data_IF_906368963406
#
_entry.id   IF_906368963406
#
_cell.length_a   1.000
_cell.length_b   1.000
_cell.length_c   1.000
_cell.angle_alpha   90.00
_cell.angle_beta   90.00
_cell.angle_gamma   90.00
#
_symmetry.space_group_name_H-M   'P 1'
#
loop_
_entity.id
_entity.type
_entity.pdbx_description
1 polymer ?
#
# COMPACT_ATOMS: atom_id res chain seq x y z
N UNK A 1 -4.02 -11.34 4.14
CA UNK A 1 -4.14 -12.52 4.43
C UNK A 1 -2.75 -13.41 4.10
N UNK A 2 -2.23 -12.90 3.04
CA UNK A 2 -1.05 -13.56 2.88
C UNK A 2 0.25 -13.35 3.55
N UNK A 3 0.09 -12.17 4.64
CA UNK A 3 1.35 -11.64 5.50
C UNK A 3 1.39 -12.93 6.41
N UNK A 4 -0.30 -13.08 7.09
CA UNK A 4 -0.39 -13.85 8.08
C UNK A 4 -0.05 -15.63 8.05
N UNK A 5 -0.55 -15.43 6.65
CA UNK A 5 0.44 -16.69 6.64
C UNK A 5 1.81 -17.32 6.21
N UNK A 6 2.86 -16.32 5.77
CA UNK A 6 3.70 -16.04 5.93
C UNK A 6 4.53 -15.98 7.29
N UNK A 7 3.87 -15.36 8.86
CA UNK A 7 3.90 -15.35 9.81
C UNK A 7 4.03 -16.53 10.71
N UNK A 8 2.91 -17.36 10.11
CA UNK A 8 2.52 -18.68 10.71
C UNK A 8 3.10 -19.76 9.67
N UNK A 9 3.82 -19.52 8.95
CA UNK A 9 4.15 -20.99 8.10
C UNK A 9 5.82 -20.26 7.70
N UNK A 10 5.88 -19.50 8.18
CA UNK A 10 7.62 -19.41 7.37
C UNK A 10 7.65 -18.46 6.57
N UNK A 11 7.80 -17.24 5.67
CA UNK A 11 7.90 -16.43 4.57
C UNK A 11 8.32 -17.01 3.57
N UNK A 12 9.89 -16.89 3.82
CA UNK A 12 10.34 -18.49 2.50
C UNK A 12 9.55 -19.52 1.89
N UNK A 13 9.53 -20.29 3.09
CA UNK A 13 8.78 -21.48 3.15
C UNK A 13 7.85 -21.52 2.24
N UNK A 14 6.81 -20.59 2.88
CA UNK A 14 5.34 -20.40 2.63
C UNK A 14 5.02 -20.15 0.90
N UNK A 15 6.24 -19.10 0.48
CA UNK A 15 6.59 -18.36 -0.37
C UNK A 15 6.78 -20.31 -1.82
N UNK A 16 7.80 -20.92 -1.54
CA UNK A 16 8.46 -21.71 -2.01
C UNK A 16 6.50 -22.73 -2.03
N UNK A 17 5.98 -22.77 -0.83
CA UNK A 17 5.19 -23.44 -1.07
C UNK A 17 3.66 -23.45 -1.47
N UNK A 18 3.52 -21.97 -2.24
CA UNK A 18 2.64 -21.28 -2.95
C UNK A 18 3.05 -21.48 -4.97
N UNK A 19 4.42 -22.41 -4.93
CA UNK A 19 4.76 -22.77 -6.13
C UNK A 19 4.52 -24.50 -6.10
N UNK A 20 5.35 -24.94 -5.22
CA UNK A 20 5.62 -26.15 -5.29
C UNK A 20 4.16 -27.05 -5.09
N UNK A 21 3.35 -26.60 -3.70
CA UNK A 21 2.37 -27.69 -2.97
C UNK A 21 1.40 -26.18 -3.16
N UNK A 22 0.92 -25.57 -4.30
CA UNK A 22 -0.25 -24.92 -3.86
C UNK A 22 -1.18 -25.60 -3.30
N UNK A 23 -1.43 -26.78 -3.32
CA UNK A 23 -3.03 -27.10 -2.64
C UNK A 23 -3.29 -27.15 -0.78
N UNK A 24 -1.56 -27.05 -0.43
CA UNK A 24 -1.28 -27.23 1.22
C UNK A 24 -0.98 -25.58 1.73
N UNK A 25 -0.59 -24.68 0.83
CA UNK A 25 -0.52 -23.10 1.00
C UNK A 25 -2.08 -22.59 0.95
N UNK A 26 -2.89 -22.55 -0.06
CA UNK A 26 -4.19 -22.07 -0.24
C UNK A 26 -4.56 -22.84 0.60
N UNK A 27 -4.54 -23.83 1.74
CA UNK A 27 -5.36 -23.81 2.69
C UNK A 27 -5.01 -23.33 3.94
N UNK A 28 -3.63 -23.00 3.89
CA UNK A 28 -3.37 -22.23 5.07
C UNK A 28 -3.88 -20.71 5.25
N UNK A 29 -4.14 -20.02 3.61
CA UNK A 29 -4.55 -18.76 2.89
C UNK A 29 -6.31 -18.97 3.21
N UNK A 30 -6.58 -20.23 2.85
CA UNK A 30 -7.89 -20.38 3.16
C UNK A 30 -8.74 -19.89 4.53
N UNK A 31 -7.82 -20.53 5.48
CA UNK A 31 -8.21 -20.33 6.72
C UNK A 31 -7.47 -19.53 7.72
N UNK A 32 -6.28 -18.90 6.99
CA UNK A 32 -6.20 -17.39 8.11
C UNK A 32 -7.23 -16.59 7.49
N UNK A 33 -8.35 -16.60 6.11
CA UNK A 33 -9.11 -15.65 5.51
C UNK A 33 -10.45 -15.82 6.35
N UNK A 34 -10.28 -17.28 6.77
CA UNK A 34 -12.20 -17.29 7.50
C UNK A 34 -12.34 -17.20 8.98
N UNK A 35 -10.91 -17.18 9.77
CA UNK A 35 -10.39 -16.39 10.71
C UNK A 35 -10.50 -14.88 10.50
N UNK A 36 -10.13 -14.22 9.94
CA UNK A 36 -10.43 -12.95 9.54
C UNK A 36 -11.83 -12.27 9.11
N UNK A 37 -12.54 -13.20 8.56
CA UNK A 37 -14.13 -13.07 8.47
C UNK A 37 -14.47 -13.52 9.48
N UNK A 38 -14.49 -14.53 10.27
CA UNK A 38 -15.15 -14.83 11.73
C UNK A 38 -14.79 -13.49 13.05
N UNK A 39 -13.35 -12.98 12.49
CA UNK A 39 -13.28 -11.78 13.75
C UNK A 39 -13.99 -11.02 13.47
N UNK A 40 -13.77 -10.32 12.07
CA UNK A 40 -14.54 -9.14 11.57
C UNK A 40 -16.18 -9.07 11.91
N UNK A 41 -16.79 -9.96 11.94
CA UNK A 41 -18.26 -10.58 11.92
C UNK A 41 -17.93 -10.39 13.52
N UNK A 42 -17.69 -11.03 14.64
CA UNK A 42 -17.97 -11.28 15.42
C UNK A 42 -17.46 -9.45 16.58
N UNK A 43 -16.32 -9.19 15.89
CA UNK A 43 -15.81 -7.51 16.39
C UNK A 43 -17.73 -6.92 16.17
N UNK A 44 -17.80 -7.05 15.08
CA UNK A 44 -19.16 -5.62 14.69
C UNK A 44 -20.11 -6.11 15.59
N UNK A 45 -20.28 -7.35 15.92
CA UNK A 45 -21.53 -7.87 16.58
C UNK A 45 -21.29 -7.27 18.05
N UNK A 46 -20.10 -7.70 18.60
CA UNK A 46 -19.70 -7.13 19.88
C UNK A 46 -19.68 -5.65 20.24
N UNK A 47 -19.11 -4.53 19.07
CA UNK A 47 -19.51 -3.14 18.89
C UNK A 47 -20.63 -2.87 18.84
N UNK A 48 -21.88 -3.67 18.09
CA UNK A 48 -23.25 -3.24 17.97
C UNK A 48 -23.23 -2.26 16.19
N UNK A 49 -22.73 -2.78 15.64
CA UNK A 49 -22.36 -2.60 14.23
C UNK A 49 -23.55 -3.64 13.52
N UNK A 50 -23.90 -2.54 12.93
CA UNK A 50 -25.15 -4.23 12.18
C UNK A 50 -24.11 -5.00 10.97
N UNK A 51 -22.94 -4.36 10.12
CA UNK A 51 -22.41 -5.17 9.05
C UNK A 51 -20.63 -4.38 9.70
N UNK A 52 -19.33 -5.55 9.31
CA UNK A 52 -18.47 -5.03 9.43
C UNK A 52 -17.97 -3.42 8.07
N UNK A 53 -17.57 -2.47 8.75
CA UNK A 53 -17.29 -0.98 7.72
C UNK A 53 -16.81 -1.21 6.32
N UNK A 54 -15.66 -1.33 6.37
CA UNK A 54 -14.61 -1.06 5.49
C UNK A 54 -13.52 -2.09 6.07
N UNK A 55 -12.84 -2.83 5.16
CA UNK A 55 -11.57 -3.66 4.94
C UNK A 55 -10.15 -2.54 5.13
N UNK A 56 -8.92 -2.51 5.38
CA UNK A 56 -8.06 -2.40 5.34
C UNK A 56 -7.03 -3.53 4.68
N UNK A 57 -5.77 -3.55 3.77
CA UNK A 57 -5.09 -4.29 3.29
C UNK A 57 -3.89 -4.11 3.69
N UNK A 58 -3.05 -4.83 4.74
CA UNK A 58 -1.47 -3.86 4.63
C UNK A 58 -0.66 -5.40 3.96
N UNK A 59 -0.49 -5.34 3.07
CA UNK A 59 0.24 -6.36 1.93
C UNK A 59 1.43 -5.71 1.69
N UNK A 60 2.47 -5.67 2.23
CA UNK A 60 3.81 -5.51 1.87
C UNK A 60 4.38 -6.70 1.59
N UNK A 61 3.92 -7.99 1.59
CA UNK A 61 4.08 -8.49 0.66
C UNK A 61 3.95 -9.09 -0.80
N UNK A 62 2.53 -8.25 -1.35
CA UNK A 62 2.37 -8.39 -2.68
C UNK A 62 2.78 -7.33 -3.02
N UNK A 63 4.19 -7.55 -3.59
CA UNK A 63 5.03 -6.28 -4.97
C UNK A 63 5.95 -7.66 -5.34
N UNK A 64 6.31 -6.90 -6.49
CA UNK A 64 7.29 -8.03 -7.43
C UNK A 64 9.01 -7.30 -6.95
N UNK A 65 9.82 -8.00 -6.56
CA UNK A 65 9.45 -9.50 -6.94
C UNK A 65 9.66 -10.88 -5.77
N UNK A 66 8.49 -10.73 -4.64
CA UNK A 66 8.14 -11.38 -3.47
C UNK A 66 7.36 -12.65 -4.10
N UNK A 67 6.26 -11.50 -5.17
CA UNK A 67 4.99 -12.92 -5.59
C UNK A 67 5.07 -12.22 -6.99
N UNK A 68 4.84 -12.90 -7.90
CA UNK A 68 4.53 -12.94 -8.97
C UNK A 68 3.32 -12.53 -9.85
N UNK A 69 2.88 -11.80 -10.50
CA UNK A 69 1.67 -11.35 -10.77
C UNK A 69 0.52 -12.51 -11.30
N UNK A 70 0.88 -13.59 -11.42
CA UNK A 70 0.02 -14.76 -11.97
C UNK A 70 -0.05 -15.55 -10.84
N UNK A 71 0.43 -15.07 -9.58
CA UNK A 71 0.44 -16.04 -7.93
C UNK A 71 -0.64 -14.90 -7.05
N UNK A 72 -0.20 -13.88 -7.52
CA UNK A 72 -1.45 -12.78 -6.81
C UNK A 72 -2.67 -12.85 -7.23
N UNK A 73 -2.94 -12.84 -8.16
CA UNK A 73 -4.29 -12.78 -9.63
C UNK A 73 -4.89 -14.44 -8.95
N UNK A 74 -4.11 -15.75 -9.30
CA UNK A 74 -4.93 -17.00 -8.94
C UNK A 74 -5.12 -17.37 -7.76
N UNK A 75 -4.10 -16.91 -6.55
CA UNK A 75 -3.85 -17.50 -5.55
C UNK A 75 -4.79 -16.45 -4.32
N UNK A 76 -3.47 -15.14 -4.29
CA UNK A 76 -4.12 -14.77 -2.78
C UNK A 76 -5.30 -13.44 -3.47
N UNK A 77 -5.66 -12.94 -4.42
CA UNK A 77 -6.29 -12.15 -4.69
C UNK A 77 -7.90 -12.55 -4.27
N UNK A 78 -8.42 -13.73 -5.07
CA UNK A 78 -9.79 -14.58 -4.51
C UNK A 78 -10.12 -14.68 -3.27
N UNK A 79 -9.29 -14.57 -2.32
CA UNK A 79 -8.72 -14.13 -0.36
C UNK A 79 -9.58 -12.78 -0.45
N UNK A 80 -8.61 -11.70 -0.78
CA UNK A 80 -9.31 -10.45 -0.58
C UNK A 80 -10.51 -10.29 -1.15
N UNK A 81 -10.71 -10.59 -2.49
CA UNK A 81 -11.95 -10.18 -2.74
C UNK A 81 -13.21 -11.15 -1.97
N UNK A 82 -12.92 -12.13 -1.75
CA UNK A 82 -13.83 -12.89 -0.28
C UNK A 82 -14.10 -11.60 1.05
N UNK A 83 -12.95 -11.18 1.27
CA UNK A 83 -13.12 -10.45 2.80
C UNK A 83 -13.76 -8.83 2.02
N UNK A 84 -13.49 -8.58 0.79
CA UNK A 84 -14.34 -7.24 0.33
C UNK A 84 -15.75 -7.59 0.38
N UNK A 85 -16.13 -8.76 0.31
CA UNK A 85 -17.38 -9.19 -0.16
C UNK A 85 -18.47 -8.70 1.49
N UNK A 86 -17.59 -9.00 2.23
CA UNK A 86 -18.19 -9.62 3.53
C UNK A 86 -18.22 -7.72 4.17
N UNK A 87 -16.93 -7.09 4.05
CA UNK A 87 -17.17 -5.62 3.96
C UNK A 87 -17.92 -4.59 2.91
N UNK A 88 -18.05 -3.48 3.59
CA UNK A 88 -18.85 -2.11 2.70
C UNK A 88 -17.86 -1.97 1.29
N UNK A 89 -16.39 -2.27 1.69
CA UNK A 89 -15.58 -1.70 0.43
C UNK A 89 -14.29 -2.10 1.29
N UNK A 90 -13.25 -1.72 0.09
CA UNK A 90 -11.82 -1.59 0.82
C UNK A 90 -11.39 0.08 1.01
N UNK A 91 -11.46 0.07 2.46
CA UNK A 91 -11.16 1.63 2.55
C UNK A 91 -9.55 2.18 1.97
N UNK A 92 -8.51 1.10 2.42
CA UNK A 92 -7.20 1.34 2.12
C UNK A 92 -6.26 -0.07 1.28
N UNK A 93 -5.64 0.24 0.72
CA UNK A 93 -4.51 -0.68 0.11
C UNK A 93 -3.28 -0.41 0.29
N UNK A 94 -2.19 -1.00 1.42
CA UNK A 94 -1.17 -0.79 1.46
C UNK A 94 0.30 -1.68 0.48
N UNK A 95 1.09 -1.37 0.33
CA UNK A 95 2.15 -2.34 0.33
C UNK A 95 3.49 -1.29 -0.07
N UNK A 96 4.62 -1.18 1.03
CA UNK A 96 5.75 -0.95 0.90
C UNK A 96 6.30 -0.99 -0.58
N UNK A 97 6.34 -2.45 -1.31
CA UNK A 97 6.89 -2.79 -2.06
C UNK A 97 6.31 -2.37 -3.54
N UNK A 98 7.47 -2.79 -4.73
CA UNK A 98 6.38 -2.47 -5.90
C UNK A 98 5.49 -3.29 -6.19
N UNK A 99 4.27 -2.21 -6.24
CA UNK A 99 2.92 -3.63 -7.23
C UNK A 99 3.06 -3.21 -8.75
N UNK A 100 3.26 -2.52 -9.24
CA UNK A 100 3.33 -1.75 -10.63
C UNK A 100 2.83 -2.97 -11.23
N UNK A 101 3.23 -4.00 -11.22
CA UNK A 101 3.05 -5.08 -12.06
C UNK A 101 1.65 -5.76 -11.63
N UNK A 102 1.18 -5.33 -10.66
CA UNK A 102 -0.39 -5.88 -9.66
C UNK A 102 -1.32 -4.94 -10.11
N UNK A 103 -0.71 -3.83 -10.22
CA UNK A 103 -1.47 -2.50 -10.25
C UNK A 103 -3.60 -2.84 -11.06
N UNK A 104 -3.24 -3.60 -11.85
CA UNK A 104 -5.05 -3.80 -12.62
C UNK A 104 -5.62 -4.88 -11.81
N UNK A 105 -4.51 -6.13 -11.25
CA UNK A 105 -5.23 -6.93 -10.22
C UNK A 105 -6.09 -6.50 -8.90
N UNK A 106 -5.14 -5.45 -8.31
CA UNK A 106 -5.30 -4.59 -7.23
C UNK A 106 -6.50 -3.74 -7.58
N UNK A 107 -6.82 -2.76 -8.81
CA UNK A 107 -7.94 -2.26 -8.93
C UNK A 107 -9.30 -2.66 -8.94
N UNK A 108 -8.71 -4.66 -8.92
CA UNK A 108 -10.49 -4.85 -9.41
C UNK A 108 -10.72 -4.56 -7.41
N UNK A 109 -10.26 -4.46 -6.68
CA UNK A 109 -10.49 -4.44 -5.18
C UNK A 109 -11.15 -3.05 -4.74
N UNK A 110 -11.12 -2.27 -6.07
CA UNK A 110 -11.60 -0.95 -5.87
C UNK A 110 -11.14 0.37 -4.54
N UNK A 111 -9.76 0.17 -4.17
CA UNK A 111 -9.50 0.88 -3.00
C UNK A 111 -9.77 2.15 -2.88
N UNK A 112 -10.43 2.84 -1.78
CA UNK A 112 -10.64 3.98 -1.85
C UNK A 112 -9.88 4.93 -1.41
N UNK A 113 -8.79 4.76 -0.91
CA UNK A 113 -7.19 4.72 -0.69
C UNK A 113 -5.91 3.63 -1.24
N UNK A 114 -5.14 4.53 -2.03
CA UNK A 114 -4.44 3.46 -2.64
C UNK A 114 -2.72 3.97 -2.10
N UNK A 115 -2.21 3.08 -1.81
CA UNK A 115 -0.48 3.51 -1.83
C UNK A 115 0.32 3.07 -2.70
N UNK A 116 0.71 3.89 -3.43
CA UNK A 116 2.18 4.18 -3.78
C UNK A 116 3.35 4.14 -3.28
N UNK A 117 3.82 2.84 -3.29
CA UNK A 117 5.54 2.50 -2.28
C UNK A 117 6.28 3.18 -3.11
N UNK A 118 7.54 3.43 -2.64
CA UNK A 118 8.66 4.36 -3.13
C UNK A 118 8.90 3.53 -4.59
N UNK A 119 9.22 2.16 -4.90
CA UNK A 119 9.33 1.70 -5.92
C UNK A 119 8.04 1.44 -6.79
N UNK A 120 6.73 1.76 -6.94
CA UNK A 120 5.59 1.67 -7.48
C UNK A 120 5.85 3.08 -8.56
N UNK A 121 5.07 2.63 -9.68
CA UNK A 121 5.15 3.78 -10.50
C UNK A 121 4.07 4.47 -10.06
N UNK A 122 3.81 5.71 -9.67
CA UNK A 122 3.34 6.57 -9.67
C UNK A 122 2.36 6.88 -10.70
N UNK A 123 2.25 6.96 -11.86
CA UNK A 123 1.84 7.08 -12.93
C UNK A 123 1.00 6.39 -13.22
N UNK A 124 1.22 5.13 -13.52
CA UNK A 124 0.37 3.75 -13.94
C UNK A 124 -0.12 3.69 -13.12
N UNK A 125 -0.20 4.04 -11.94
CA UNK A 125 -0.75 3.87 -10.30
C UNK A 125 -1.93 5.04 -10.75
N UNK A 126 -1.69 6.07 -10.96
CA UNK A 126 -2.34 7.21 -11.33
C UNK A 126 -3.64 6.60 -12.20
N UNK A 127 -3.01 6.52 -13.30
CA UNK A 127 -3.52 6.08 -14.49
C UNK A 127 -4.96 5.19 -14.48
N UNK A 128 -4.37 3.80 -13.68
CA UNK A 128 -5.57 2.72 -13.06
C UNK A 128 -6.54 3.22 -12.08
N UNK A 129 -6.17 3.67 -10.90
CA UNK A 129 -6.91 4.01 -9.38
C UNK A 129 -7.82 5.69 -9.65
N UNK A 130 -7.14 6.59 -10.58
CA UNK A 130 -8.07 8.02 -10.69
C UNK A 130 -9.09 7.49 -11.09
N UNK A 131 -9.59 6.94 -12.19
CA UNK A 131 -10.75 6.79 -12.91
C UNK A 131 -12.01 5.82 -12.03
N UNK A 132 -11.34 5.09 -11.52
CA UNK A 132 -11.91 4.04 -10.37
C UNK A 132 -12.55 5.06 -8.86
N UNK A 133 -12.11 6.47 -8.67
CA UNK A 133 -12.28 7.35 -7.52
C UNK A 133 -11.19 7.01 -6.71
N UNK A 134 -10.63 6.30 -6.72
CA UNK A 134 -9.31 5.85 -5.63
C UNK A 134 -8.51 7.32 -5.01
N UNK A 135 -7.93 7.33 -4.11
CA UNK A 135 -7.10 8.56 -3.85
C UNK A 135 -5.86 7.69 -3.76
N UNK A 136 -4.52 8.56 -3.54
CA UNK A 136 -3.13 8.22 -3.66
C UNK A 136 -2.83 8.25 -2.72
N UNK A 137 -2.09 7.34 -1.57
CA UNK A 137 -0.93 7.70 -0.77
C UNK A 137 0.34 7.78 -1.49
N UNK A 138 1.01 8.61 -1.66
CA UNK A 138 2.26 8.39 -2.36
C UNK A 138 3.11 8.65 -1.75
N UNK A 139 4.09 7.77 -1.20
CA UNK A 139 5.34 7.70 -0.25
C UNK A 139 6.79 7.64 -1.17
N UNK A 140 7.27 8.66 -0.29
CA UNK A 140 8.51 8.47 -0.67
C UNK A 140 9.68 7.50 -0.20
N UNK A 141 11.02 7.19 -0.69
CA UNK A 141 11.98 6.27 0.00
C UNK A 141 12.77 6.81 1.04
N UNK A 142 12.30 6.22 2.65
CA UNK A 142 12.52 6.80 3.62
C UNK A 142 14.05 6.71 3.80
N UNK A 143 15.03 6.40 3.39
CA UNK A 143 16.48 6.48 3.13
C UNK A 143 16.65 7.59 2.78
N UNK A 144 16.79 7.05 1.08
CA UNK A 144 17.66 7.89 0.08
C UNK A 144 16.79 9.63 -0.09
N UNK A 145 15.36 9.16 0.37
CA UNK A 145 14.69 11.23 0.44
C UNK A 145 14.33 11.80 1.57
N UNK A 146 14.81 11.10 2.64
CA UNK A 146 14.34 11.45 4.10
C UNK A 146 15.67 11.58 4.64
N UNK A 147 16.42 10.64 5.50
CA UNK A 147 17.57 10.46 5.85
C UNK A 147 19.03 10.70 5.30
N UNK A 148 19.15 10.45 4.02
CA UNK A 148 20.16 11.01 3.38
C UNK A 148 20.29 12.32 2.28
N UNK A 149 18.88 12.67 2.02
CA UNK A 149 18.66 13.68 1.25
C UNK A 149 19.00 15.26 1.97
N UNK A 150 19.66 15.79 1.48
CA UNK A 150 19.81 17.05 1.00
C UNK A 150 18.39 18.00 1.00
N UNK A 151 17.91 19.33 1.77
CA UNK A 151 16.69 20.07 1.55
C UNK A 151 16.04 19.89 -0.20
N UNK A 152 17.51 20.31 -0.86
CA UNK A 152 17.09 20.36 -2.42
C UNK A 152 16.91 19.27 -2.93
N UNK A 153 17.24 17.84 -2.33
CA UNK A 153 16.86 16.58 -2.87
C UNK A 153 15.60 16.22 -2.45
N UNK A 154 15.05 16.71 -1.29
CA UNK A 154 14.02 16.02 -0.88
C UNK A 154 13.05 17.21 -2.00
N UNK A 155 12.92 18.31 -1.81
CA UNK A 155 11.99 19.23 -2.90
C UNK A 155 12.01 18.44 -4.52
N UNK A 156 13.28 18.02 -4.79
CA UNK A 156 12.96 17.60 -6.19
C UNK A 156 12.18 16.04 -6.10
N UNK A 157 12.65 15.30 -5.17
CA UNK A 157 12.15 13.98 -4.81
C UNK A 157 10.68 14.16 -4.66
N UNK A 158 10.03 15.08 -4.20
CA UNK A 158 8.65 15.47 -3.62
C UNK A 158 8.00 15.60 -4.99
N UNK A 159 8.17 16.78 -5.55
CA UNK A 159 8.05 17.26 -6.85
C UNK A 159 7.99 16.43 -7.79
N UNK A 160 8.75 15.21 -8.48
CA UNK A 160 9.01 14.72 -9.41
C UNK A 160 7.57 13.79 -8.67
N UNK A 161 7.78 12.95 -8.03
CA UNK A 161 6.72 12.03 -7.76
C UNK A 161 5.24 12.63 -7.64
N UNK A 162 4.76 14.02 -7.27
CA UNK A 162 3.76 14.42 -7.40
C UNK A 162 3.45 14.70 -8.53
N UNK A 163 4.43 15.48 -9.45
CA UNK A 163 4.19 15.62 -10.55
C UNK A 163 3.69 14.37 -11.24
N UNK A 164 4.25 13.54 -11.21
CA UNK A 164 4.04 12.20 -12.02
C UNK A 164 2.83 11.50 -11.58
N UNK A 165 2.09 11.35 -10.85
CA UNK A 165 1.21 11.30 -10.06
C UNK A 165 0.23 12.26 -11.01
N UNK A 166 0.27 13.52 -10.54
CA UNK A 166 -0.55 13.80 -11.32
C UNK A 166 -0.84 14.16 -13.17
N UNK A 167 0.43 13.91 -13.62
CA UNK A 167 0.34 13.65 -15.33
C UNK A 167 0.02 12.41 -15.14
N UNK A 168 -0.20 10.99 -14.40
CA UNK A 168 -0.79 9.96 -14.39
C UNK A 168 -2.91 10.38 -14.30
N UNK A 169 -3.59 11.29 -13.94
CA UNK A 169 -4.68 12.01 -13.73
C UNK A 169 -5.26 11.68 -12.05
N UNK A 170 -3.99 12.05 -11.52
CA UNK A 170 -4.31 11.72 -9.62
C UNK A 170 -5.20 12.82 -9.86
N UNK A 171 -6.06 12.48 -9.00
CA UNK A 171 -7.18 14.22 -8.35
C UNK A 171 -7.19 14.35 -7.06
N UNK A 172 -7.03 13.39 -6.01
CA UNK A 172 -7.02 13.13 -4.28
C UNK A 172 -5.43 12.47 -3.95
N UNK A 173 -4.56 13.27 -3.54
CA UNK A 173 -3.72 12.20 -2.92
C UNK A 173 -3.27 12.95 -1.70
N UNK A 174 -2.15 12.01 -0.38
CA UNK A 174 -1.61 12.75 0.05
C UNK A 174 -0.33 11.87 0.02
N UNK A 175 1.09 12.34 0.93
CA UNK A 175 2.36 12.42 0.74
C UNK A 175 2.94 12.17 1.88
N UNK A 176 3.41 10.39 1.69
CA UNK A 176 4.06 9.98 3.27
C UNK A 176 5.81 9.72 2.82
N UNK A 177 6.23 9.14 3.60
CA UNK A 177 8.00 8.93 4.14
C UNK A 177 7.77 7.35 4.52
N UNK A 178 6.69 7.05 4.94
CA UNK A 178 6.32 5.09 5.42
C UNK A 178 6.86 5.69 6.81
N UNK A 179 6.86 4.23 7.32
CA UNK A 179 7.57 3.98 8.67
C UNK A 179 9.09 4.40 9.18
N UNK A 180 9.21 5.36 9.51
CA UNK A 180 10.60 5.86 9.63
C UNK A 180 11.51 5.28 11.63
N UNK A 181 12.30 4.12 10.91
CA UNK A 181 12.78 3.61 12.02
C UNK A 181 14.58 4.35 12.34
N UNK A 182 15.27 4.21 13.41
CA UNK A 182 16.45 5.04 13.78
C UNK A 182 17.14 4.41 12.70
N UNK A 183 18.31 5.38 12.38
CA UNK A 183 19.40 5.35 11.64
C UNK A 183 20.45 5.15 11.76
N UNK A 184 20.69 6.54 11.81
CA UNK A 184 21.99 7.56 12.90
C UNK A 184 21.97 7.88 14.01
N UNK A 185 20.94 7.62 14.58
CA UNK A 185 20.63 8.17 15.75
C UNK A 185 19.59 9.25 16.11
N UNK A 186 18.37 9.31 17.08
CA UNK A 186 17.71 9.71 17.52
C UNK A 186 17.77 11.36 16.56
N UNK A 187 18.81 12.14 17.62
CA UNK A 187 18.93 13.71 17.31
C UNK A 187 19.27 13.68 15.79
N UNK A 188 20.45 13.10 14.98
CA UNK A 188 20.62 13.61 13.97
C UNK A 188 18.87 13.07 12.29
N UNK A 189 18.66 11.88 13.27
CA UNK A 189 17.01 11.20 12.35
C UNK A 189 16.06 12.20 12.56
N UNK A 190 15.87 12.95 14.18
CA UNK A 190 15.06 13.55 14.15
C UNK A 190 15.17 15.48 13.35
N UNK A 191 16.17 15.43 13.09
CA UNK A 191 16.68 16.37 12.39
C UNK A 191 16.40 16.64 10.91
N UNK A 192 16.33 14.93 10.55
CA UNK A 192 16.14 14.98 8.70
C UNK A 192 14.95 15.05 8.76
N UNK A 193 13.79 14.25 9.38
CA UNK A 193 12.65 13.97 9.60
C UNK A 193 11.98 15.82 9.48
N UNK A 194 12.31 16.18 10.35
CA UNK A 194 11.85 18.01 10.69
C UNK A 194 12.51 18.27 9.53
N UNK A 195 13.93 18.42 8.68
CA UNK A 195 13.41 19.13 7.58
C UNK A 195 13.09 18.47 6.80
N UNK A 196 12.79 17.70 5.98
CA UNK A 196 11.39 16.71 5.37
C UNK A 196 10.38 17.68 5.47
N UNK A 197 9.96 17.05 6.51
CA UNK A 197 8.62 18.25 7.10
C UNK A 197 8.21 19.46 6.42
N UNK A 198 9.27 20.33 6.58
CA UNK A 198 9.47 21.51 6.53
C UNK A 198 9.55 22.11 4.82
N UNK A 199 9.96 21.31 3.99
CA UNK A 199 10.58 21.26 2.62
C UNK A 199 8.77 20.94 2.06
N UNK A 200 8.15 19.41 2.70
CA UNK A 200 6.99 19.18 2.20
C UNK A 200 6.05 19.95 2.10
N UNK A 201 6.02 20.74 3.39
CA UNK A 201 4.79 21.54 3.70
C UNK A 201 5.16 23.07 2.64
N UNK A 202 6.64 23.33 2.41
CA UNK A 202 6.65 24.35 1.38
C UNK A 202 6.28 24.13 0.10
N UNK A 203 6.90 23.07 -0.52
CA UNK A 203 6.56 22.66 -2.04
C UNK A 203 4.34 22.13 -1.69
N UNK A 204 4.34 21.75 -1.28
CA UNK A 204 2.81 20.85 -1.62
C UNK A 204 1.46 22.04 -2.01
N UNK A 205 1.69 23.44 -1.61
CA UNK A 205 1.00 24.13 -1.72
C UNK A 205 1.17 24.73 -3.26
N UNK A 206 2.05 24.61 -3.51
CA UNK A 206 2.50 25.17 -4.98
C UNK A 206 2.19 24.07 -6.12
N UNK A 207 1.88 22.66 -5.94
CA UNK A 207 1.32 21.66 -6.37
C UNK A 207 0.08 21.61 -6.80
N UNK A 208 -0.73 21.99 -5.31
CA UNK A 208 -1.84 22.03 -5.21
C UNK A 208 -2.73 23.12 -6.47
N UNK A 209 -2.12 23.96 -6.42
CA UNK A 209 -2.75 25.04 -7.55
C UNK A 209 -2.49 25.08 -8.89
N UNK A 210 -1.82 23.94 -8.74
CA UNK A 210 -1.61 23.18 -10.33
C UNK A 210 -2.40 22.35 -11.12
N UNK A 211 -2.88 21.57 -9.68
CA UNK A 211 -5.00 21.08 -10.11
C UNK A 211 -5.65 21.25 -10.10
N UNK A 212 -5.85 22.48 -9.79
CA UNK A 212 -7.04 23.19 -9.68
C UNK A 212 -7.50 24.61 -11.18
N UNK A 213 -6.14 24.07 -12.28
CA UNK A 213 -6.11 24.61 -13.53
C UNK A 213 -6.27 23.88 -15.03
#
# INVERSE_FOLDING_TARGET
PLGIAEYLFGMQEFLVALVENPAGALRLLEHVTQARLEWENRRAIYLGEEHPLTAALFNDDVNTPTISPRIYRDQVLPCEQRIMAVHGGLHYFHSCGNTTKMLLHIASLRPELFHVGPWTDAQQAAQIMAPLGSALEVCVHAVDDVFEATPETMEKRIRDRISTAVAGGAQAMSLEAAALDRMHGATIDLAAVQNWVKVARRVLPHLANSLNR
#
